data_IF_446214323143
#
_entry.id   IF_446214323143
#
_cell.length_a   1.000
_cell.length_b   1.000
_cell.length_c   1.000
_cell.angle_alpha   90.00
_cell.angle_beta   90.00
_cell.angle_gamma   90.00
#
_symmetry.space_group_name_H-M   'P 1'
#
loop_
_entity.id
_entity.type
_entity.pdbx_description
1 polymer ?
#
# COMPACT_ATOMS: atom_id res chain seq x y z
N UNK A 1 -51.58 49.35 -16.06
CA UNK A 1 -50.84 48.37 -17.29
C UNK A 1 -49.50 48.23 -17.25
N UNK A 2 -48.71 48.97 -16.35
CA UNK A 2 -46.88 48.64 -16.53
C UNK A 2 -46.88 47.52 -14.93
N UNK A 3 -47.65 47.43 -13.90
CA UNK A 3 -47.89 46.95 -12.72
C UNK A 3 -48.26 45.30 -13.42
N UNK A 4 -49.53 45.29 -14.25
CA UNK A 4 -49.84 43.54 -14.42
C UNK A 4 -48.50 43.26 -15.59
N UNK A 5 -47.67 43.83 -16.40
CA UNK A 5 -47.28 43.45 -17.37
C UNK A 5 -45.81 43.21 -16.12
N UNK A 6 -44.86 43.87 -15.25
CA UNK A 6 -44.21 43.87 -14.49
C UNK A 6 -44.26 42.25 -13.71
N UNK A 7 -45.67 42.07 -13.07
CA UNK A 7 -46.49 40.57 -12.78
C UNK A 7 -46.12 39.84 -13.41
N UNK A 8 -46.42 39.57 -14.66
CA UNK A 8 -46.46 38.48 -15.67
C UNK A 8 -45.25 38.52 -16.04
N UNK A 9 -43.79 39.34 -16.08
CA UNK A 9 -42.92 39.10 -16.70
C UNK A 9 -42.17 38.61 -15.08
N UNK A 10 -42.37 38.70 -14.06
CA UNK A 10 -41.86 38.16 -12.75
C UNK A 10 -42.17 36.75 -12.69
N UNK A 11 -43.59 36.56 -13.08
CA UNK A 11 -44.22 35.06 -13.34
C UNK A 11 -43.52 34.19 -14.23
N UNK A 12 -43.34 34.79 -15.55
CA UNK A 12 -42.72 33.99 -16.60
C UNK A 12 -40.90 33.45 -16.25
N UNK A 13 -40.45 34.45 -15.29
CA UNK A 13 -39.01 34.44 -14.97
C UNK A 13 -38.78 33.84 -13.86
N UNK A 14 -39.63 33.38 -12.49
CA UNK A 14 -40.07 32.43 -11.82
C UNK A 14 -40.32 30.65 -12.79
N UNK A 15 -40.80 30.82 -14.03
CA UNK A 15 -41.01 29.78 -14.22
C UNK A 15 -39.98 29.33 -15.16
N UNK A 16 -39.56 29.68 -15.64
CA UNK A 16 -37.99 29.82 -16.57
C UNK A 16 -36.67 29.49 -15.25
N UNK A 17 -36.68 29.85 -14.14
CA UNK A 17 -36.04 29.44 -13.15
C UNK A 17 -36.12 28.08 -12.51
N UNK A 18 -37.56 27.79 -12.73
CA UNK A 18 -38.20 26.50 -11.88
C UNK A 18 -37.53 25.48 -13.06
N UNK A 19 -38.08 25.82 -14.64
CA UNK A 19 -37.66 25.06 -15.52
C UNK A 19 -36.07 24.67 -15.55
N UNK A 20 -35.38 25.50 -15.42
CA UNK A 20 -33.92 25.27 -15.21
C UNK A 20 -33.45 24.63 -14.26
N UNK A 21 -34.13 24.69 -12.69
CA UNK A 21 -33.81 23.39 -11.85
C UNK A 21 -34.28 22.14 -11.80
N UNK A 22 -35.38 22.21 -12.89
CA UNK A 22 -36.33 20.65 -13.35
C UNK A 22 -35.19 20.13 -14.20
N UNK A 23 -34.78 20.95 -15.18
CA UNK A 23 -33.75 20.67 -15.96
C UNK A 23 -32.32 19.53 -15.44
N UNK A 24 -31.71 20.89 -14.43
CA UNK A 24 -30.92 20.14 -13.48
C UNK A 24 -31.30 18.87 -13.04
N UNK A 25 -32.13 18.59 -12.32
CA UNK A 25 -32.58 17.51 -11.89
C UNK A 25 -32.59 16.35 -12.49
N UNK A 26 -33.60 16.62 -13.88
CA UNK A 26 -33.74 15.61 -14.35
C UNK A 26 -32.10 14.90 -14.73
N UNK A 27 -30.88 16.12 -15.12
CA UNK A 27 -29.58 15.46 -16.07
C UNK A 27 -29.23 14.90 -14.60
N UNK A 28 -29.31 14.96 -13.42
CA UNK A 28 -28.84 14.77 -12.17
C UNK A 28 -29.40 13.33 -12.10
N UNK A 29 -30.49 13.40 -11.80
CA UNK A 29 -31.26 11.83 -11.84
C UNK A 29 -30.59 10.59 -12.98
N UNK A 30 -30.80 11.53 -13.71
CA UNK A 30 -30.39 10.52 -15.51
C UNK A 30 -28.99 9.92 -15.14
N UNK A 31 -27.83 10.90 -14.77
CA UNK A 31 -26.57 10.78 -14.22
C UNK A 31 -26.43 9.41 -13.13
N UNK A 32 -26.93 9.69 -11.88
CA UNK A 32 -27.27 8.80 -10.86
C UNK A 32 -27.80 7.80 -11.37
N UNK A 33 -28.66 7.32 -12.35
CA UNK A 33 -29.40 6.13 -12.93
C UNK A 33 -28.43 4.90 -12.64
N UNK A 34 -27.55 4.89 -13.15
CA UNK A 34 -26.67 4.13 -13.86
C UNK A 34 -25.65 3.74 -12.66
N UNK A 35 -25.51 5.05 -11.64
CA UNK A 35 -24.42 4.62 -10.49
C UNK A 35 -25.39 4.52 -9.38
N UNK A 36 -26.55 4.08 -9.37
CA UNK A 36 -27.79 3.37 -8.55
C UNK A 36 -27.74 1.79 -8.76
N UNK A 37 -27.62 1.70 -10.03
CA UNK A 37 -27.55 0.21 -10.48
C UNK A 37 -26.38 -0.14 -9.94
N UNK A 38 -24.98 0.40 -10.11
CA UNK A 38 -23.92 0.00 -9.64
C UNK A 38 -24.28 -0.51 -8.55
N UNK A 39 -24.32 0.73 -7.61
CA UNK A 39 -23.99 0.76 -5.66
C UNK A 39 -25.26 -0.47 -5.20
N UNK A 40 -26.42 -0.75 -6.25
CA UNK A 40 -27.21 -1.74 -5.61
C UNK A 40 -26.43 -3.29 -6.18
N UNK A 41 -26.29 -3.28 -7.07
CA UNK A 41 -24.76 -4.74 -7.18
C UNK A 41 -23.40 -4.72 -6.19
N UNK A 42 -23.11 -3.79 -5.44
CA UNK A 42 -21.69 -3.46 -5.33
C UNK A 42 -22.39 -3.85 -3.83
N UNK A 43 -23.70 -3.10 -3.05
CA UNK A 43 -24.24 -3.80 -2.12
C UNK A 43 -24.65 -5.12 -1.41
N UNK A 44 -25.05 -5.69 -2.73
CA UNK A 44 -24.99 -7.63 -3.01
C UNK A 44 -23.81 -8.16 -2.76
N UNK A 45 -23.27 -7.37 -3.51
CA UNK A 45 -21.63 -7.78 -3.16
C UNK A 45 -20.99 -8.02 -2.18
N UNK A 46 -20.94 -6.97 -1.37
CA UNK A 46 -20.45 -6.37 -0.10
C UNK A 46 -21.20 -7.80 0.67
N UNK A 47 -22.36 -8.00 0.76
CA UNK A 47 -23.37 -9.19 1.78
C UNK A 47 -22.66 -10.19 1.40
N UNK A 48 -22.31 -10.51 0.09
CA UNK A 48 -21.37 -11.74 -0.03
C UNK A 48 -20.65 -11.73 0.37
N UNK A 49 -19.28 -10.90 0.51
CA UNK A 49 -18.22 -10.95 1.09
C UNK A 49 -17.86 -10.56 2.77
N UNK A 50 -19.02 -10.31 3.06
CA UNK A 50 -19.45 -10.85 4.81
C UNK A 50 -19.65 -11.67 5.36
N UNK A 51 -19.77 -12.68 4.60
CA UNK A 51 -19.83 -13.98 4.97
C UNK A 51 -18.09 -14.48 4.79
N UNK A 52 -17.85 -14.15 3.64
CA UNK A 52 -15.97 -14.89 2.94
C UNK A 52 -15.14 -14.19 4.10
N UNK A 53 -15.65 -12.70 4.91
CA UNK A 53 -14.70 -12.04 5.51
C UNK A 53 -13.42 -12.47 6.37
N UNK A 54 -14.33 -13.36 7.21
CA UNK A 54 -13.15 -14.02 8.40
C UNK A 54 -12.01 -15.08 7.77
N UNK A 55 -12.51 -15.88 6.34
CA UNK A 55 -11.87 -16.86 5.88
C UNK A 55 -10.60 -15.86 5.11
N UNK A 56 -11.10 -14.83 4.42
CA UNK A 56 -10.21 -13.75 3.84
C UNK A 56 -9.25 -13.34 4.69
N UNK A 57 -9.59 -12.70 5.35
CA UNK A 57 -8.65 -12.04 6.78
C UNK A 57 -7.65 -13.06 7.20
N UNK A 58 -7.95 -14.12 7.25
CA UNK A 58 -7.20 -14.78 8.01
C UNK A 58 -6.27 -15.41 6.87
N UNK A 59 -6.15 -15.73 5.45
CA UNK A 59 -5.75 -15.91 4.60
C UNK A 59 -4.76 -14.42 4.18
N UNK A 60 -4.78 -13.55 4.33
CA UNK A 60 -4.47 -12.31 4.06
C UNK A 60 -3.57 -11.96 5.54
N UNK A 61 -3.89 -12.09 6.85
CA UNK A 61 -3.18 -12.09 7.58
C UNK A 61 -1.94 -13.04 8.04
N UNK A 62 -2.48 -14.03 7.54
CA UNK A 62 -1.33 -15.04 7.02
C UNK A 62 -0.22 -15.12 6.23
N UNK A 63 -0.82 -14.08 5.22
CA UNK A 63 0.15 -14.09 4.05
C UNK A 63 1.47 -12.83 4.62
N UNK A 64 0.49 -11.92 4.75
CA UNK A 64 1.50 -10.48 5.14
C UNK A 64 2.42 -11.17 6.36
N UNK A 65 2.34 -11.75 7.21
CA UNK A 65 3.02 -12.59 8.56
C UNK A 65 4.17 -13.18 7.92
N UNK A 66 3.53 -14.10 6.96
CA UNK A 66 4.57 -15.30 6.75
C UNK A 66 5.12 -15.21 5.21
N UNK A 67 4.23 -14.64 4.55
CA UNK A 67 5.34 -14.71 3.29
C UNK A 67 6.01 -14.36 2.72
N UNK A 68 6.44 -13.44 3.52
CA UNK A 68 7.65 -11.93 3.09
C UNK A 68 8.74 -12.23 3.04
N UNK A 69 9.88 -13.04 3.38
CA UNK A 69 10.87 -13.87 2.94
C UNK A 69 11.12 -14.88 1.77
N UNK A 70 9.43 -15.72 1.55
CA UNK A 70 9.28 -16.79 0.08
C UNK A 70 10.09 -16.03 -1.14
N UNK A 71 9.88 -16.90 -1.84
CA UNK A 71 10.18 -16.58 -3.40
C UNK A 71 8.59 -16.95 -3.97
N UNK A 72 8.34 -16.55 -5.15
CA UNK A 72 6.91 -16.23 -5.47
C UNK A 72 6.38 -17.50 -5.95
N UNK A 73 7.03 -18.79 -6.31
CA UNK A 73 6.97 -20.41 -6.18
C UNK A 73 6.43 -20.78 -4.83
N UNK A 74 7.30 -20.45 -3.73
CA UNK A 74 7.08 -20.71 -2.69
C UNK A 74 5.64 -20.65 -2.42
N UNK A 75 5.44 -18.69 -2.54
CA UNK A 75 3.69 -18.20 -1.74
C UNK A 75 2.74 -18.80 -2.49
N UNK A 76 2.80 -19.53 -3.58
CA UNK A 76 1.85 -19.74 -4.73
C UNK A 76 1.59 -21.51 -3.96
N UNK A 77 2.98 -22.55 -3.88
CA UNK A 77 3.08 -23.41 -3.28
C UNK A 77 2.37 -23.72 -1.85
N UNK A 78 2.43 -22.80 -1.22
CA UNK A 78 2.36 -22.46 0.42
C UNK A 78 0.79 -22.63 0.31
N UNK A 79 0.40 -21.26 -0.50
CA UNK A 79 -1.36 -21.05 -0.64
C UNK A 79 -2.12 -22.39 -1.18
N UNK A 80 -1.81 -22.96 -2.26
CA UNK A 80 -2.43 -23.79 -3.21
C UNK A 80 -2.26 -25.54 -2.71
N UNK A 81 -1.42 -25.97 -1.96
CA UNK A 81 -1.23 -26.83 -1.90
C UNK A 81 -1.38 -26.98 -0.12
N UNK A 82 -1.02 -25.96 0.32
CA UNK A 82 -1.46 -26.42 1.65
C UNK A 82 -2.07 -25.62 2.42
N UNK A 83 -2.28 -23.87 2.33
CA UNK A 83 -3.09 -23.65 3.23
C UNK A 83 -4.53 -23.49 2.55
N UNK A 84 -5.29 -23.41 1.07
CA UNK A 84 -6.60 -23.87 0.83
C UNK A 84 -6.83 -25.19 1.37
N UNK A 85 -6.00 -26.52 0.72
CA UNK A 85 -6.41 -27.52 1.12
C UNK A 85 -6.72 -28.09 3.10
N UNK A 86 -6.27 -27.26 3.72
CA UNK A 86 -6.41 -27.48 4.85
C UNK A 86 -7.65 -26.30 5.15
N UNK A 87 -7.54 -25.36 4.96
CA UNK A 87 -9.22 -24.97 4.94
C UNK A 87 -10.37 -25.63 4.47
N UNK A 88 -10.09 -25.86 3.31
CA UNK A 88 -11.60 -26.81 2.99
C UNK A 88 -11.50 -28.23 3.66
N UNK A 89 -10.39 -28.71 4.48
CA UNK A 89 -10.71 -30.04 5.35
C UNK A 89 -10.86 -29.96 6.46
N UNK A 90 -11.15 -28.58 6.85
CA UNK A 90 -11.81 -28.04 8.37
C UNK A 90 -13.36 -28.93 9.13
N UNK A 91 -13.01 -29.61 9.63
CA UNK A 91 -14.61 -30.05 9.93
C UNK A 91 -15.60 -28.83 10.31
N UNK A 92 -15.19 -27.84 10.36
CA UNK A 92 -16.58 -26.38 11.00
C UNK A 92 -15.63 -25.62 9.79
N UNK A 93 -16.45 -25.10 8.70
CA UNK A 93 -15.81 -24.67 7.16
C UNK A 93 -15.59 -23.14 7.91
N UNK A 94 -15.03 -22.24 7.12
CA UNK A 94 -14.49 -21.11 7.37
C UNK A 94 -14.85 -20.64 5.92
N UNK A 95 -15.90 -20.48 5.28
CA UNK A 95 -16.28 -19.34 3.84
C UNK A 95 -15.21 -18.26 3.71
N UNK A 96 -14.58 -18.54 2.86
CA UNK A 96 -13.51 -17.82 2.03
C UNK A 96 -14.02 -17.39 0.34
N UNK A 97 -13.61 -16.48 -0.15
CA UNK A 97 -13.78 -16.24 -2.14
C UNK A 97 -12.75 -17.15 -2.34
N UNK A 98 -13.70 -17.83 -3.57
CA UNK A 98 -12.58 -18.76 -4.54
C UNK A 98 -11.84 -17.73 -5.60
N UNK A 99 -10.15 -18.44 -5.19
CA UNK A 99 -9.14 -17.42 -5.99
C UNK A 99 -8.79 -16.13 -5.41
N UNK A 100 -9.40 -16.27 -4.45
CA UNK A 100 -8.93 -14.54 -3.64
C UNK A 100 -7.55 -14.28 -3.67
N UNK A 101 -7.13 -13.20 -4.42
CA UNK A 101 -6.16 -12.47 -4.08
C UNK A 101 -5.60 -11.79 -2.80
N UNK A 102 -4.61 -12.37 -2.36
CA UNK A 102 -4.29 -11.66 -1.05
C UNK A 102 -3.97 -10.03 -0.78
N UNK A 103 -3.50 -9.71 -2.23
CA UNK A 103 -3.12 -8.51 -2.08
C UNK A 103 -4.23 -7.54 -1.96
N UNK A 104 -5.39 -8.15 -2.94
CA UNK A 104 -6.83 -6.66 -3.58
C UNK A 104 -7.53 -6.44 -2.00
N UNK A 105 -7.35 -7.03 -0.88
CA UNK A 105 -8.07 -6.67 -0.16
C UNK A 105 -7.13 -5.61 0.83
N UNK A 106 -5.88 -5.52 0.54
CA UNK A 106 -4.72 -4.07 1.15
C UNK A 106 -4.32 -3.80 0.38
N UNK A 107 -4.59 -3.82 -0.54
CA UNK A 107 -4.23 -2.70 -1.80
C UNK A 107 -4.92 -2.84 -3.10
N UNK A 108 -5.18 -1.30 -3.53
CA UNK A 108 -6.24 -1.25 -4.47
C UNK A 108 -5.15 -0.93 -5.90
N UNK A 109 -5.68 -0.85 -6.66
CA UNK A 109 -4.85 -0.27 -8.36
C UNK A 109 -4.62 1.11 -8.11
N UNK A 110 -5.13 1.88 -7.74
CA UNK A 110 -4.92 3.42 -7.26
C UNK A 110 -3.40 3.38 -6.67
N UNK A 111 -3.09 2.64 -5.34
CA UNK A 111 -2.13 2.69 -4.57
C UNK A 111 -0.92 1.79 -5.34
N UNK A 112 -0.97 0.67 -6.16
CA UNK A 112 -0.53 -0.28 -7.08
C UNK A 112 -0.17 0.92 -7.95
N UNK A 113 -0.46 1.47 -8.52
CA UNK A 113 -0.34 2.57 -9.83
C UNK A 113 0.44 3.96 -9.10
N UNK A 114 0.43 4.20 -7.66
CA UNK A 114 0.86 5.16 -7.05
C UNK A 114 2.40 4.58 -7.25
N UNK A 115 2.59 3.77 -6.49
CA UNK A 115 4.08 2.60 -6.02
C UNK A 115 4.86 2.51 -7.37
N UNK A 116 4.05 2.57 -8.22
CA UNK A 116 5.05 2.12 -9.39
C UNK A 116 5.18 4.04 -10.13
N UNK A 117 4.35 4.88 -9.97
CA UNK A 117 4.93 6.07 -10.45
C UNK A 117 6.38 6.44 -8.79
N UNK A 118 6.27 6.00 -8.05
CA UNK A 118 7.35 6.09 -7.30
C UNK A 118 7.99 5.19 -7.73
N UNK A 119 8.46 4.44 -8.69
CA UNK A 119 9.53 3.70 -9.30
C UNK A 119 9.32 2.22 -8.36
N UNK A 120 9.11 1.59 -7.65
CA UNK A 120 8.24 0.04 -7.41
C UNK A 120 8.37 -0.86 -9.15
N UNK A 121 9.40 -1.40 -9.26
CA UNK A 121 8.40 -2.23 -10.38
C UNK A 121 7.07 -3.08 -10.34
N UNK A 122 6.94 -3.30 -11.81
CA UNK A 122 5.30 -3.24 -12.09
C UNK A 122 5.39 -4.78 -11.71
N UNK A 123 6.20 -5.88 -11.65
CA UNK A 123 5.87 -7.19 -11.30
C UNK A 123 5.33 -7.56 -10.10
N UNK A 124 4.40 -8.57 -9.96
CA UNK A 124 3.61 -8.82 -8.82
C UNK A 124 4.00 -9.33 -7.86
N UNK A 125 5.35 -10.13 -7.65
CA UNK A 125 6.06 -9.94 -6.21
C UNK A 125 6.55 -8.36 -6.12
N UNK A 126 6.60 -7.56 -6.20
CA UNK A 126 7.08 -6.18 -5.59
C UNK A 126 5.63 -5.80 -5.31
N UNK A 127 4.46 -5.69 -5.80
CA UNK A 127 3.70 -5.17 -5.66
C UNK A 127 3.34 -6.15 -3.80
N UNK A 128 3.34 -7.29 -4.19
CA UNK A 128 2.94 -8.19 -3.11
C UNK A 128 3.96 -7.42 -1.92
N UNK A 129 5.23 -7.57 -2.00
CA UNK A 129 6.38 -6.95 -1.26
C UNK A 129 5.95 -5.29 -0.50
N UNK A 130 5.62 -4.99 -1.64
CA UNK A 130 5.22 -3.48 -1.13
C UNK A 130 3.67 -3.47 -0.42
N UNK A 131 3.08 -4.55 -0.52
CA UNK A 131 1.91 -4.33 0.07
C UNK A 131 1.97 -5.30 1.68
N UNK A 132 2.83 -5.85 2.06
CA UNK A 132 3.70 -6.31 2.90
C UNK A 132 4.42 -5.16 3.88
N UNK A 133 5.27 -4.49 3.40
CA UNK A 133 6.11 -3.38 4.04
C UNK A 133 4.69 -2.33 4.53
N UNK A 134 3.82 -2.10 3.73
CA UNK A 134 2.62 -1.10 4.15
C UNK A 134 2.08 -1.37 5.55
N UNK A 135 1.79 -2.64 5.65
CA UNK A 135 0.76 -3.24 6.39
C UNK A 135 1.68 -4.16 7.42
N UNK A 136 2.71 -4.45 7.25
CA UNK A 136 3.61 -4.94 8.67
C UNK A 136 3.64 -4.17 9.63
N UNK A 137 3.13 -4.58 10.92
CA UNK A 137 2.87 -4.37 12.47
C UNK A 137 4.44 -4.33 13.11
N UNK A 138 5.54 -5.38 12.65
CA UNK A 138 6.48 -5.48 12.74
C UNK A 138 7.60 -4.79 11.66
N UNK A 139 8.80 -4.10 12.37
CA UNK A 139 9.86 -3.52 11.79
C UNK A 139 10.03 -4.22 10.23
N UNK A 140 9.94 -3.93 8.87
CA UNK A 140 10.27 -4.54 7.70
C UNK A 140 11.84 -4.59 7.76
N UNK A 141 12.29 -6.00 7.14
CA UNK A 141 13.74 -6.14 7.11
C UNK A 141 13.77 -6.29 5.55
N UNK A 142 14.17 -5.75 4.30
CA UNK A 142 14.33 -5.38 3.26
C UNK A 142 15.61 -6.60 2.89
N UNK A 143 15.30 -7.27 2.21
CA UNK A 143 16.77 -8.45 1.66
C UNK A 143 16.76 -7.92 0.36
N UNK A 144 17.28 -6.55 -0.22
CA UNK A 144 17.32 -5.71 -1.12
C UNK A 144 18.42 -5.61 -2.20
N UNK A 145 19.26 -6.68 -2.72
CA UNK A 145 20.93 -7.14 -3.38
C UNK A 145 21.04 -5.77 -4.62
N UNK A 146 19.95 -6.35 -4.87
CA UNK A 146 19.90 -5.14 -6.67
C UNK A 146 19.57 -3.41 -5.81
N UNK A 147 19.33 -3.20 -5.14
CA UNK A 147 18.78 -2.02 -4.73
C UNK A 147 17.63 -1.52 -5.33
N UNK A 148 16.86 -2.40 -5.51
CA UNK A 148 15.31 -1.76 -6.73
C UNK A 148 14.16 -0.84 -5.39
N UNK A 149 14.19 -1.66 -4.36
CA UNK A 149 13.14 -1.59 -3.25
C UNK A 149 13.52 -0.49 -2.32
N UNK A 150 14.55 -0.02 -2.39
CA UNK A 150 15.22 1.00 -1.32
C UNK A 150 15.14 2.64 -2.28
N UNK A 151 15.11 2.15 -4.04
CA UNK A 151 14.75 3.03 -4.46
C UNK A 151 13.16 4.26 -4.64
N UNK A 152 12.46 2.91 -4.18
CA UNK A 152 11.01 3.50 -3.89
C UNK A 152 10.82 4.12 -2.91
N UNK A 153 11.50 2.97 -1.23
CA UNK A 153 11.18 3.69 -0.16
C UNK A 153 11.58 5.31 -0.35
N UNK A 154 12.79 5.78 -1.03
CA UNK A 154 13.28 6.68 -0.73
C UNK A 154 12.06 8.10 -1.54
N UNK A 155 11.83 7.20 -2.75
CA UNK A 155 10.75 8.26 -3.38
C UNK A 155 9.59 8.59 -2.91
N UNK A 156 9.46 7.23 -2.40
CA UNK A 156 7.97 7.37 -1.55
C UNK A 156 8.19 8.51 -0.03
N UNK A 157 9.34 8.49 0.49
CA UNK A 157 8.89 9.21 1.78
C UNK A 157 9.81 10.42 1.88
N UNK A 158 10.42 10.73 0.59
CA UNK A 158 11.09 11.61 0.62
C UNK A 158 11.82 12.74 1.57
N UNK A 159 11.31 13.75 1.92
CA UNK A 159 11.97 14.45 3.13
C UNK A 159 11.15 14.65 4.43
N UNK A 160 10.45 13.33 4.22
CA UNK A 160 10.16 12.83 5.73
C UNK A 160 11.03 10.95 6.31
N UNK A 161 12.03 11.18 5.19
CA UNK A 161 12.87 10.34 5.16
C UNK A 161 13.95 10.27 6.01
N UNK A 162 14.57 9.47 7.01
CA UNK A 162 15.99 9.86 7.59
C UNK A 162 16.54 8.48 7.24
N UNK A 163 17.62 8.72 5.88
CA UNK A 163 18.65 7.80 5.48
C UNK A 163 19.88 7.34 6.61
N UNK A 164 19.89 6.60 7.43
CA UNK A 164 21.26 6.11 8.20
C UNK A 164 21.83 4.77 8.08
N UNK A 165 23.34 4.86 8.51
CA UNK A 165 24.17 3.64 8.28
C UNK A 165 24.69 3.41 9.27
N UNK A 166 24.96 2.65 9.86
CA UNK A 166 25.32 1.78 11.70
C UNK A 166 26.78 2.38 11.52
N UNK A 167 27.34 2.83 10.07
CA UNK A 167 28.89 3.01 10.43
C UNK A 167 29.23 4.63 10.44
N UNK A 168 27.95 5.78 10.69
CA UNK A 168 28.20 6.83 11.04
C UNK A 168 28.06 7.18 12.26
N UNK A 169 29.07 8.18 12.37
CA UNK A 169 29.31 8.65 13.85
C UNK A 169 27.89 9.37 14.30
N UNK A 170 27.42 9.28 15.36
CA UNK A 170 26.02 9.49 15.84
C UNK A 170 24.90 9.50 15.28
N UNK A 171 25.27 8.33 14.62
CA UNK A 171 23.86 7.38 14.38
C UNK A 171 22.21 7.09 15.43
N UNK A 172 23.24 6.56 16.62
CA UNK A 172 22.16 6.41 17.84
C UNK A 172 21.39 8.12 17.80
N UNK A 173 22.43 9.07 18.34
CA UNK A 173 21.61 10.27 18.72
C UNK A 173 20.37 10.47 17.25
N UNK A 174 20.86 10.52 16.20
CA UNK A 174 19.88 10.61 15.17
C UNK A 174 18.58 9.40 15.34
N UNK A 175 18.67 8.39 15.31
CA UNK A 175 17.78 7.66 15.52
C UNK A 175 16.75 8.14 17.42
N UNK A 176 17.37 8.70 17.75
CA UNK A 176 16.72 9.29 19.40
C UNK A 176 15.82 10.21 18.87
N UNK A 177 16.51 11.29 18.14
CA UNK A 177 15.88 12.47 17.77
C UNK A 177 14.27 11.87 16.82
N UNK A 178 14.89 10.87 15.68
CA UNK A 178 13.91 10.27 15.12
C UNK A 178 12.83 9.62 15.90
N UNK A 179 12.61 9.35 16.90
CA UNK A 179 11.94 8.47 17.40
C UNK A 179 11.09 9.26 18.98
N UNK A 180 11.78 10.75 18.87
CA UNK A 180 10.75 10.86 19.85
C UNK A 180 10.19 12.28 18.86
N UNK A 181 10.29 12.43 17.35
CA UNK A 181 9.74 13.07 16.57
C UNK A 181 8.69 12.56 15.87
N UNK A 182 8.69 11.10 15.61
CA UNK A 182 8.19 10.11 14.51
C UNK A 182 8.31 10.30 13.22
N UNK A 183 9.67 10.46 13.43
CA UNK A 183 9.94 10.86 11.93
C UNK A 183 10.58 8.82 11.60
N UNK A 184 10.38 8.31 9.79
CA UNK A 184 10.68 7.79 9.05
C UNK A 184 12.08 6.97 9.10
N UNK A 185 12.56 6.12 9.73
CA UNK A 185 14.32 6.00 9.64
C UNK A 185 14.50 4.78 8.53
N UNK A 186 15.08 4.97 7.81
CA UNK A 186 15.56 3.58 7.12
C UNK A 186 17.23 3.79 7.53
N UNK A 187 17.71 2.34 7.81
CA UNK A 187 18.77 1.85 8.01
C UNK A 187 19.45 1.19 6.98
N UNK A 188 20.24 1.12 6.07
CA UNK A 188 20.80 1.03 4.72
C UNK A 188 22.37 0.21 5.52
N UNK A 189 21.97 -1.09 4.32
CA UNK A 189 23.47 -1.87 4.59
C UNK A 189 23.22 -2.70 6.10
N UNK A 190 22.75 -3.31 6.79
CA UNK A 190 22.33 -4.09 7.83
C UNK A 190 22.81 -5.10 7.45
N UNK A 191 24.60 -5.45 8.19
CA UNK A 191 24.25 -6.90 8.23
C UNK A 191 24.02 -7.96 8.61
N UNK A 192 24.45 -9.55 9.33
CA UNK A 192 23.84 -10.15 9.67
C UNK A 192 23.77 -9.83 11.27
N UNK A 193 25.16 -9.17 12.02
CA UNK A 193 25.11 -9.08 13.37
C UNK A 193 24.44 -7.36 13.66
N UNK A 194 23.60 -7.15 14.42
CA UNK A 194 23.33 -5.62 14.07
C UNK A 194 23.89 -5.50 16.22
N UNK A 195 24.32 -4.39 16.23
CA UNK A 195 24.84 -3.72 17.88
C UNK A 195 23.65 -4.11 18.64
N UNK A 196 23.55 -4.23 19.92
CA UNK A 196 22.60 -5.05 20.68
C UNK A 196 21.79 -4.04 21.19
N UNK A 197 22.43 -2.80 21.22
CA UNK A 197 22.00 -1.09 21.87
C UNK A 197 20.58 -0.98 20.20
N UNK A 198 20.30 -1.42 19.58
CA UNK A 198 18.96 -1.53 18.96
C UNK A 198 18.18 -2.37 19.08
N UNK A 199 18.57 -3.75 19.94
CA UNK A 199 17.61 -4.70 20.42
C UNK A 199 16.28 -3.88 20.91
N UNK A 200 16.25 -2.84 21.64
CA UNK A 200 15.22 -2.45 22.60
C UNK A 200 14.13 -1.66 21.47
N UNK A 201 14.53 -0.99 20.34
CA UNK A 201 14.43 -0.56 19.34
C UNK A 201 13.64 -1.38 18.44
N UNK A 202 14.12 -2.40 18.02
CA UNK A 202 13.65 -3.40 17.17
C UNK A 202 12.66 -4.55 17.38
N UNK A 203 12.97 -5.16 19.25
CA UNK A 203 11.64 -5.54 19.84
C UNK A 203 10.42 -4.63 20.26
N UNK A 204 10.81 -3.51 19.93
CA UNK A 204 9.93 -2.80 20.48
C UNK A 204 8.91 -2.59 22.18
N UNK A 205 10.24 -2.87 22.90
CA UNK A 205 10.32 -3.17 24.17
C UNK A 205 10.53 -2.00 24.89
N UNK A 206 9.17 -1.31 25.26
CA UNK A 206 8.30 -0.23 25.67
C UNK A 206 9.03 -0.40 27.55
N UNK A 207 8.87 1.06 27.70
CA UNK A 207 9.00 1.16 29.50
C UNK A 207 7.91 2.55 29.43
N UNK A 208 7.49 2.82 30.86
CA UNK A 208 6.32 3.85 31.33
C UNK A 208 5.84 3.61 30.86
N UNK A 209 4.91 2.30 30.48
CA UNK A 209 3.17 1.92 29.80
C UNK A 209 3.26 2.05 28.75
N UNK A 210 4.65 2.20 27.70
CA UNK A 210 3.95 2.23 25.97
C UNK A 210 4.57 3.71 25.91
N UNK A 211 5.22 4.67 27.10
CA UNK A 211 5.60 6.00 26.28
C UNK A 211 7.39 6.72 25.92
N UNK A 212 8.32 5.35 26.79
CA UNK A 212 9.64 5.53 26.51
C UNK A 212 10.20 4.37 25.48
N UNK A 213 10.99 4.23 24.69
CA UNK A 213 11.98 3.32 24.44
C UNK A 213 12.92 3.59 24.97
N UNK A 214 14.31 2.68 25.48
CA UNK A 214 15.42 2.91 26.16
C UNK A 214 16.43 2.44 24.99
N UNK A 215 17.29 3.62 24.15
CA UNK A 215 18.85 3.44 23.39
C UNK A 215 20.19 3.90 24.12
N UNK A 216 20.59 2.51 24.12
CA UNK A 216 21.88 2.33 25.20
C UNK A 216 21.50 2.83 26.52
N UNK A 217 21.76 3.76 26.94
CA UNK A 217 21.92 4.08 28.27
C UNK A 217 20.53 5.24 28.59
N UNK A 218 20.32 5.51 27.16
CA UNK A 218 19.06 7.09 27.43
C UNK A 218 17.54 5.96 27.29
N UNK A 219 16.62 7.07 28.01
CA UNK A 219 15.40 7.18 28.34
C UNK A 219 14.94 7.66 27.00
N UNK A 220 14.36 7.79 25.66
CA UNK A 220 13.46 8.18 24.73
C UNK A 220 12.32 8.26 24.76
N UNK A 221 11.11 9.31 24.80
CA UNK A 221 10.02 9.66 24.57
C UNK A 221 9.81 8.86 22.90
N UNK A 222 8.31 7.97 23.31
CA UNK A 222 8.29 7.15 21.65
C UNK A 222 6.82 8.10 21.30
N UNK A 223 7.17 8.16 19.99
CA UNK A 223 6.03 9.11 18.88
C UNK A 223 5.90 7.94 18.46
N UNK A 224 3.79 7.50 18.33
CA UNK A 224 3.62 6.43 17.68
C UNK A 224 3.76 6.57 16.14
N UNK A 225 3.84 8.10 15.55
CA UNK A 225 4.51 7.89 13.95
C UNK A 225 5.70 7.50 13.49
N UNK A 226 6.71 7.04 14.57
CA UNK A 226 8.25 6.49 14.42
C UNK A 226 7.80 5.14 13.61
N UNK A 227 8.80 5.39 12.62
CA UNK A 227 8.58 4.09 11.48
C UNK A 227 10.45 3.55 11.27
N UNK A 228 10.17 2.42 11.66
CA UNK A 228 11.77 2.37 11.15
C UNK A 228 11.83 0.91 10.06
N UNK A 229 12.68 0.95 8.96
CA UNK A 229 12.46 0.38 7.69
C UNK A 229 13.97 -0.21 7.75
N UNK A 230 14.52 -1.48 7.78
CA UNK A 230 16.05 -1.90 7.74
C UNK A 230 15.85 -2.42 6.26
N UNK A 231 17.22 -2.33 5.63
CA UNK A 231 17.66 -2.89 4.75
C UNK A 231 18.76 -3.48 4.73
N UNK A 232 19.41 -4.65 4.10
CA UNK A 232 20.47 -5.44 3.78
C UNK A 232 20.63 -5.26 2.45
N UNK A 233 22.09 -5.48 2.02
CA UNK A 233 22.70 -5.70 0.60
C UNK A 233 22.78 -7.27 0.25
N UNK A 234 22.65 -8.03 1.10
CA UNK A 234 23.19 -9.20 1.72
C UNK A 234 22.08 -10.27 0.75
N UNK A 235 22.43 -10.92 -0.34
CA UNK A 235 21.28 -11.72 -0.83
C UNK A 235 20.62 -12.96 0.17
N UNK A 236 21.78 -13.48 0.58
CA UNK A 236 21.54 -14.59 1.86
C UNK A 236 21.38 -14.46 3.16
N UNK A 237 21.50 -13.29 3.70
CA UNK A 237 21.62 -13.12 5.12
C UNK A 237 21.26 -14.57 5.94
N UNK A 238 22.33 -14.99 6.64
CA UNK A 238 21.94 -15.57 8.05
C UNK A 238 21.79 -14.90 9.06
N UNK A 239 20.58 -14.25 9.32
CA UNK A 239 20.04 -14.04 10.68
C UNK A 239 19.46 -14.81 11.73
N UNK A 240 19.97 -14.32 12.86
CA UNK A 240 19.70 -14.82 14.23
C UNK A 240 18.05 -14.91 14.49
N UNK A 241 17.44 -16.46 14.84
CA UNK A 241 16.03 -16.33 15.31
C UNK A 241 15.72 -15.03 15.65
N UNK A 242 15.97 -14.47 16.81
CA UNK A 242 15.61 -13.08 17.59
C UNK A 242 15.03 -12.19 16.29
N UNK A 243 16.30 -11.95 15.41
CA UNK A 243 15.98 -10.85 14.25
C UNK A 243 14.52 -10.89 13.51
N UNK A 244 14.32 -12.80 13.01
CA UNK A 244 13.32 -13.05 12.63
C UNK A 244 11.74 -12.93 13.28
N UNK A 245 12.42 -13.12 14.63
CA UNK A 245 11.30 -12.83 15.28
C UNK A 245 10.43 -11.44 15.28
N UNK A 246 11.52 -10.80 15.80
CA UNK A 246 11.01 -9.36 16.10
C UNK A 246 11.16 -8.28 14.89
N UNK A 247 11.64 -8.64 13.63
CA UNK A 247 11.37 -7.88 11.94
C UNK A 247 10.40 -8.87 11.05
N UNK A 248 10.09 -8.65 10.38
CA UNK A 248 8.96 -8.83 9.22
C UNK A 248 9.97 -9.00 7.83
N UNK A 249 10.86 -10.12 7.57
CA UNK A 249 11.59 -10.06 6.48
C UNK A 249 11.02 -9.96 5.32
N UNK A 250 11.19 -8.78 3.97
CA UNK A 250 10.56 -9.23 3.08
C UNK A 250 11.84 -9.22 2.16
N UNK A 251 11.38 -10.38 0.90
CA UNK A 251 12.49 -10.52 -0.28
C UNK A 251 12.32 -9.91 -1.30
N UNK A 252 13.23 -8.83 -1.52
CA UNK A 252 13.14 -7.83 -2.64
C UNK A 252 13.99 -8.53 -3.69
N UNK A 253 14.81 -9.51 -3.70
CA UNK A 253 15.64 -10.04 -4.65
C UNK A 253 15.06 -10.03 -6.32
N UNK A 254 15.47 -9.53 -6.64
CA UNK A 254 15.06 -9.95 -8.60
C UNK A 254 14.66 -11.52 -8.92
N UNK A 255 13.39 -11.64 -9.43
CA UNK A 255 13.13 -12.62 -9.87
C UNK A 255 13.28 -13.06 -11.23
N UNK A 256 13.32 -14.31 -12.20
CA UNK A 256 13.68 -14.20 -13.52
C UNK A 256 12.81 -13.43 -14.47
N UNK A 257 11.57 -13.72 -13.71
CA UNK A 257 10.16 -12.98 -14.32
C UNK A 257 10.15 -11.18 -14.02
N UNK A 258 10.84 -11.11 -13.16
CA UNK A 258 10.97 -9.65 -13.45
C UNK A 258 12.39 -8.98 -13.97
N UNK A 259 13.48 -10.13 -13.90
CA UNK A 259 14.39 -9.74 -14.30
C UNK A 259 14.16 -9.34 -16.56
N UNK A 260 13.66 -10.19 -16.35
CA UNK A 260 12.81 -10.28 -18.12
C UNK A 260 12.10 -9.04 -18.45
N UNK A 261 11.00 -8.97 -17.50
CA UNK A 261 10.60 -7.46 -18.20
C UNK A 261 11.73 -6.70 -17.82
N UNK A 262 12.25 -6.72 -17.11
CA UNK A 262 13.50 -5.11 -17.11
C UNK A 262 14.60 -5.07 -18.47
N UNK A 263 14.57 -6.07 -18.35
CA UNK A 263 15.26 -6.40 -19.60
C UNK A 263 14.21 -6.34 -20.69
N UNK A 264 13.28 -6.64 -21.09
CA UNK A 264 12.85 -6.06 -22.35
C UNK A 264 12.49 -4.59 -22.20
N UNK A 265 12.11 -3.70 -21.24
CA UNK A 265 12.31 -2.76 -21.24
C UNK A 265 13.58 -1.89 -21.63
N UNK A 266 14.90 -2.31 -21.17
CA UNK A 266 16.14 -1.78 -21.57
C UNK A 266 16.36 -2.20 -23.31
N UNK A 267 15.76 -3.77 -23.78
CA UNK A 267 15.77 -3.97 -25.48
C UNK A 267 14.83 -2.64 -25.82
N UNK A 268 13.66 -2.87 -25.33
CA UNK A 268 12.95 -2.16 -26.47
C UNK A 268 12.81 -0.47 -26.12
N UNK A 269 13.93 0.21 -25.30
CA UNK A 269 14.55 1.43 -25.13
C UNK A 269 15.59 1.85 -26.19
N UNK A 270 16.54 0.56 -26.02
CA UNK A 270 17.68 0.88 -27.10
C UNK A 270 16.96 0.25 -28.85
N UNK A 271 16.60 -0.55 -28.80
CA UNK A 271 15.76 -0.38 -30.43
C UNK A 271 14.70 0.44 -30.91
N UNK A 272 13.74 1.03 -30.13
CA UNK A 272 12.66 1.54 -30.30
C UNK A 272 12.07 2.40 -29.11
N UNK A 273 13.07 3.72 -28.69
CA UNK A 273 12.78 4.70 -28.08
C UNK A 273 11.20 5.61 -27.95
N UNK A 274 11.28 5.40 -28.93
CA UNK A 274 9.99 5.88 -29.35
C UNK A 274 8.70 4.90 -28.98
N UNK A 275 8.81 3.97 -29.19
CA UNK A 275 7.26 2.83 -28.25
C UNK A 275 7.54 2.89 -26.85
N UNK A 276 8.76 3.05 -26.61
CA UNK A 276 9.31 2.96 -24.54
C UNK A 276 9.11 4.43 -24.33
N UNK A 277 8.96 5.48 -24.95
CA UNK A 277 8.24 6.96 -24.49
C UNK A 277 7.23 6.62 -24.38
N UNK A 278 6.29 6.09 -25.45
CA UNK A 278 4.97 5.84 -25.75
C UNK A 278 4.26 5.29 -24.46
N UNK A 279 4.70 3.65 -23.97
CA UNK A 279 4.19 3.33 -23.26
C UNK A 279 4.49 4.26 -21.78
N UNK A 280 5.81 4.24 -21.56
CA UNK A 280 5.75 4.96 -20.10
C UNK A 280 4.90 6.31 -19.51
N UNK A 281 4.27 7.08 -20.94
CA UNK A 281 3.41 8.06 -20.89
C UNK A 281 1.75 7.17 -20.50
N UNK A 282 1.77 6.03 -21.56
CA UNK A 282 0.30 6.11 -21.38
C UNK A 282 0.20 4.92 -19.79
N UNK A 283 1.38 4.41 -19.65
CA UNK A 283 1.23 3.73 -17.97
C UNK A 283 1.23 4.92 -17.14
N UNK A 284 1.56 5.93 -17.24
CA UNK A 284 1.72 7.19 -16.34
C UNK A 284 0.43 7.96 -16.51
N UNK A 285 -0.13 7.95 -17.63
CA UNK A 285 -2.05 8.79 -17.92
C UNK A 285 -2.56 7.72 -17.02
N UNK A 286 -2.31 6.45 -17.52
CA UNK A 286 -3.55 5.00 -16.89
C UNK A 286 -3.60 5.49 -15.47
N UNK A 287 -2.15 5.20 -14.79
CA UNK A 287 -1.88 5.32 -13.11
C UNK A 287 -2.39 6.53 -12.34
N UNK A 288 -2.70 7.80 -13.49
CA UNK A 288 -3.40 9.16 -12.90
C UNK A 288 -5.00 8.84 -13.48
N UNK A 289 -5.61 8.59 -14.01
CA UNK A 289 -6.89 8.40 -14.43
C UNK A 289 -7.23 7.43 -13.45
N UNK A 290 -6.78 6.36 -13.08
CA UNK A 290 -6.54 5.52 -12.18
C UNK A 290 -6.79 6.07 -10.66
N UNK A 291 -6.15 6.52 -10.23
CA UNK A 291 -5.87 7.69 -8.93
C UNK A 291 -7.30 8.91 -9.36
N UNK A 292 -7.49 9.38 -9.99
CA UNK A 292 -8.16 10.59 -10.14
C UNK A 292 -9.78 10.06 -10.19
N UNK A 293 -9.89 8.87 -10.86
CA UNK A 293 -11.54 8.35 -11.36
C UNK A 293 -11.90 7.72 -9.24
N UNK A 294 -10.63 7.62 -8.50
CA UNK A 294 -10.92 6.94 -7.54
C UNK A 294 -11.41 8.00 -6.39
N UNK A 295 -10.48 8.81 -6.73
CA UNK A 295 -10.64 10.32 -5.48
C UNK A 295 -12.11 11.11 -5.89
N UNK A 296 -12.49 11.04 -7.15
CA UNK A 296 -13.74 11.98 -7.82
C UNK A 296 -14.98 11.12 -7.17
N UNK A 297 -14.98 9.22 -7.36
CA UNK A 297 -15.74 8.65 -6.60
C UNK A 297 -15.90 9.15 -5.07
N UNK A 298 -15.28 8.92 -4.74
CA UNK A 298 -14.47 9.53 -2.64
C UNK A 298 -15.60 10.83 -2.35
N UNK A 299 -15.56 11.55 -3.29
CA UNK A 299 -15.68 13.07 -3.28
C UNK A 299 -16.90 13.01 -3.97
N UNK A 300 -17.72 12.13 -4.91
CA UNK A 300 -19.02 12.40 -4.80
C UNK A 300 -19.86 11.48 -3.71
N UNK A 301 -19.20 10.28 -3.29
CA UNK A 301 -19.77 9.86 -2.04
C UNK A 301 -19.72 10.50 -0.92
N UNK A 302 -18.47 11.14 -0.57
CA UNK A 302 -18.54 12.15 0.39
C UNK A 302 -19.77 13.39 0.50
N UNK A 303 -20.20 13.95 -0.60
CA UNK A 303 -21.11 15.02 -0.47
C UNK A 303 -22.35 14.90 -0.78
N UNK A 304 -22.96 13.01 -0.78
CA UNK A 304 -24.03 12.49 -0.40
C UNK A 304 -24.29 12.18 0.69
N UNK A 305 -23.19 11.62 1.72
CA UNK A 305 -23.18 11.30 3.04
C UNK A 305 -23.46 12.05 4.42
N UNK A 306 -23.49 14.00 3.57
CA UNK A 306 -23.98 14.62 4.09
C UNK A 306 -25.06 15.78 3.76
#
# INVERSE_FOLDING_TARGET
>A
MNVALAEKQKCQDETDATAFVIDLADRLINGLASENIRWAETVQLLRKSEITLPGNVLLVAAFISYMGCFTKKYRVDLMNLYWLPFLDNLQVPIPYTPDLDPISLMSDDATIAQWNNEGLPTDRMSSENATILANSSRWPLMIDPQMQGIKWIKNKYRDDLLVLRLTQHNYLDKIEYAIANGKIVLLESIMETVDAVLDPILGRVFINRGRAIKVGDKEVEYDPRFRLILQTKLANPHYKPEMQAQTTLINFTVTKDGLEEQLLGAVVKAERPDLESSKAELTIQQNTFKITLKILEDDLLHRYCI
#
